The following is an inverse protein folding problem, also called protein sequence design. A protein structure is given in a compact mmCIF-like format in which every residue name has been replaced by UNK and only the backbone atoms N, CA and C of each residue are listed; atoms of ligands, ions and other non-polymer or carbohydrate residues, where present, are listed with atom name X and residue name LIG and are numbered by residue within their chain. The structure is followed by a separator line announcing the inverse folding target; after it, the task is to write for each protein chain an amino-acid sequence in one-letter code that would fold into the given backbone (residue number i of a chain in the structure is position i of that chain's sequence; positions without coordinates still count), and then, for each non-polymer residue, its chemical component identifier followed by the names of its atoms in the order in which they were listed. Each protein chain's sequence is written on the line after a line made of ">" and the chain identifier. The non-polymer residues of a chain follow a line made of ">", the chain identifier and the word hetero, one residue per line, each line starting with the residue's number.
data_IF_002638284116
#
_entry.id   IF_002638284116
#
_cell.length_a   1.000
_cell.length_b   1.000
_cell.length_c   1.000
_cell.angle_alpha   90.00
_cell.angle_beta   90.00
_cell.angle_gamma   90.00
#
_symmetry.space_group_name_H-M   'P 1'
#
loop_
_entity.id
_entity.type
_entity.pdbx_description
1 polymer ?
#
# COMPACT_ATOMS: atom_id res chain seq x y z
N UNK A 1 9.42 21.28 -16.84
CA UNK A 1 10.58 20.21 -16.59
C UNK A 1 9.20 18.90 -16.94
N UNK A 2 8.91 18.02 -17.89
CA UNK A 2 8.05 17.38 -18.80
C UNK A 2 7.67 16.20 -17.91
N UNK A 3 6.15 16.48 -17.06
CA UNK A 3 5.74 14.95 -16.95
C UNK A 3 5.62 14.49 -17.81
N UNK A 4 6.85 13.14 -17.45
CA UNK A 4 6.54 11.82 -18.38
C UNK A 4 5.54 11.56 -18.08
N UNK A 5 4.36 11.28 -18.93
CA UNK A 5 2.60 10.73 -18.49
C UNK A 5 3.43 9.32 -18.94
N UNK A 6 3.89 7.98 -18.08
CA UNK A 6 4.51 7.17 -17.89
C UNK A 6 3.20 6.40 -18.37
N UNK A 7 2.80 5.44 -19.75
CA UNK A 7 1.24 4.59 -19.90
C UNK A 7 1.42 4.15 -18.86
N UNK A 8 0.05 4.07 -18.28
CA UNK A 8 -0.75 3.90 -16.95
C UNK A 8 -0.42 2.90 -16.31
N UNK A 9 -0.72 1.79 -17.58
CA UNK A 9 -0.22 0.10 -17.57
C UNK A 9 1.09 -0.17 -17.34
N UNK A 10 2.27 1.38 -17.53
CA UNK A 10 4.04 0.73 -16.88
C UNK A 10 3.75 1.23 -15.74
N UNK A 11 3.08 1.87 -15.47
CA UNK A 11 3.03 2.58 -13.48
C UNK A 11 2.08 1.10 -12.87
N UNK A 12 1.12 0.56 -13.73
CA UNK A 12 0.75 -0.65 -12.66
C UNK A 12 1.75 -1.67 -12.90
N UNK A 13 2.27 -2.62 -13.98
CA UNK A 13 3.09 -3.57 -14.06
C UNK A 13 4.05 -2.98 -12.89
N UNK A 14 4.90 -1.71 -12.94
CA UNK A 14 6.03 -1.55 -12.08
C UNK A 14 5.39 -2.06 -10.45
N UNK A 15 4.29 -1.54 -10.17
CA UNK A 15 3.49 -1.62 -9.22
C UNK A 15 2.99 -3.26 -8.45
N UNK A 16 2.58 -3.61 -9.86
CA UNK A 16 2.61 -5.23 -9.12
C UNK A 16 3.68 -5.89 -9.06
N UNK A 17 4.64 -5.81 -10.33
CA UNK A 17 6.27 -6.71 -10.25
C UNK A 17 6.86 -5.99 -8.37
N UNK A 18 7.03 -4.95 -7.62
CA UNK A 18 7.23 -4.43 -6.77
C UNK A 18 6.53 -5.27 -5.38
N UNK A 19 5.53 -5.42 -5.53
CA UNK A 19 4.57 -6.22 -5.07
C UNK A 19 4.89 -8.02 -4.54
N UNK A 20 5.00 -8.54 -5.84
CA UNK A 20 4.95 -10.00 -6.09
C UNK A 20 6.64 -10.17 -5.47
N UNK A 21 7.60 -8.97 -6.07
CA UNK A 21 8.68 -9.02 -5.46
C UNK A 21 9.13 -9.07 -4.09
N UNK A 22 8.12 -8.52 -3.48
CA UNK A 22 8.04 -8.28 -1.79
C UNK A 22 7.60 -9.64 -1.29
N UNK A 23 8.17 -10.30 -0.46
CA UNK A 23 8.53 -11.37 0.22
C UNK A 23 7.76 -11.73 1.21
N UNK A 24 7.57 -10.15 1.93
CA UNK A 24 6.36 -10.40 3.09
C UNK A 24 5.34 -10.53 3.20
N UNK A 25 4.37 -10.46 1.90
CA UNK A 25 3.23 -10.92 1.45
C UNK A 25 3.05 -12.47 0.91
N UNK A 26 4.20 -13.11 0.65
CA UNK A 26 4.54 -14.65 0.39
C UNK A 26 4.35 -15.31 1.78
N UNK A 27 5.31 -14.51 2.95
CA UNK A 27 5.62 -15.41 4.06
C UNK A 27 4.41 -15.09 4.56
N UNK A 28 3.49 -13.98 4.71
CA UNK A 28 2.58 -13.87 5.80
C UNK A 28 1.24 -15.08 5.45
N UNK A 29 1.05 -15.09 3.84
CA UNK A 29 0.64 -16.27 3.53
C UNK A 29 0.62 -17.70 3.80
N UNK A 30 1.98 -17.79 3.85
CA UNK A 30 2.95 -19.58 4.23
C UNK A 30 2.33 -19.53 5.83
N UNK A 31 2.41 -18.14 6.30
CA UNK A 31 2.18 -17.97 8.10
C UNK A 31 0.69 -18.33 8.49
N UNK A 32 -0.23 -17.88 7.65
CA UNK A 32 -1.39 -17.58 8.24
C UNK A 32 -2.73 -18.58 7.23
N UNK A 33 -2.44 -18.85 6.01
CA UNK A 33 -3.15 -19.33 5.19
C UNK A 33 -3.17 -21.10 5.64
N UNK A 34 -2.32 -21.81 6.31
CA UNK A 34 -2.14 -23.62 6.24
C UNK A 34 -3.70 -23.57 7.41
N UNK A 35 -3.22 -23.06 8.36
CA UNK A 35 -4.60 -23.06 9.39
C UNK A 35 -6.10 -23.09 9.15
N UNK A 36 -5.85 -22.36 7.60
CA UNK A 36 -7.50 -22.58 7.18
C UNK A 36 -8.12 -23.43 6.41
N UNK A 37 -6.97 -24.22 5.77
CA UNK A 37 -7.17 -25.71 5.00
C UNK A 37 -7.44 -26.66 5.38
N UNK A 38 -8.37 -27.82 4.96
CA UNK A 38 -9.11 -28.47 5.40
C UNK A 38 -8.02 -30.01 6.11
N UNK A 39 -6.64 -30.14 5.66
CA UNK A 39 -5.53 -30.40 6.23
C UNK A 39 -5.14 -32.05 5.13
N UNK A 40 -5.71 -32.02 4.40
CA UNK A 40 -5.80 -32.85 3.10
C UNK A 40 -4.77 -32.20 1.83
N UNK A 41 -3.15 -32.94 2.15
CA UNK A 41 -1.92 -32.37 0.87
C UNK A 41 -2.37 -32.29 -0.39
N UNK A 42 -3.75 -33.22 -1.10
CA UNK A 42 -4.06 -33.17 -2.40
C UNK A 42 -5.05 -32.18 -2.43
N UNK A 43 -5.61 -31.19 -1.81
CA UNK A 43 -6.33 -30.22 -2.08
C UNK A 43 -5.90 -28.67 -1.25
N UNK A 44 -4.40 -28.97 -0.78
CA UNK A 44 -4.11 -27.75 -0.59
C UNK A 44 -3.72 -26.55 -1.43
N UNK A 45 -3.17 -27.03 -1.90
CA UNK A 45 -2.38 -26.42 -3.58
C UNK A 45 -3.50 -25.63 -3.84
N UNK A 46 -4.81 -26.08 -4.27
CA UNK A 46 -5.99 -25.54 -4.81
C UNK A 46 -6.58 -24.82 -3.82
N UNK A 47 -6.69 -24.94 -2.33
CA UNK A 47 -7.35 -24.50 -1.68
C UNK A 47 -6.53 -23.21 -0.99
N UNK A 48 -4.82 -23.31 -0.94
CA UNK A 48 -4.07 -22.14 -0.90
C UNK A 48 -4.70 -21.12 -1.93
N UNK A 49 -4.42 -21.84 -3.56
CA UNK A 49 -4.71 -20.66 -4.67
C UNK A 49 -6.30 -19.72 -4.82
N UNK A 50 -7.13 -20.61 -4.01
CA UNK A 50 -8.90 -20.10 -3.91
C UNK A 50 -8.47 -19.04 -2.61
N UNK A 51 -8.18 -19.40 -1.43
CA UNK A 51 -8.07 -18.48 -0.41
C UNK A 51 -7.27 -17.35 -0.75
N UNK A 52 -6.13 -17.57 -1.70
CA UNK A 52 -5.59 -16.42 -1.71
C UNK A 52 -5.63 -15.62 -2.70
N UNK A 53 -6.84 -16.15 -3.72
CA UNK A 53 -7.19 -14.93 -5.26
C UNK A 53 -8.41 -14.24 -4.38
N UNK A 54 -8.98 -15.02 -3.24
CA UNK A 54 -10.25 -14.19 -2.52
C UNK A 54 -9.83 -12.81 -1.91
N UNK A 55 -8.11 -13.07 -1.66
CA UNK A 55 -7.88 -11.78 -0.37
C UNK A 55 -7.82 -11.18 -1.21
N UNK A 56 -6.87 -11.43 -2.68
CA UNK A 56 -6.30 -10.50 -3.29
C UNK A 56 -7.48 -9.97 -3.96
N UNK A 57 -9.05 -10.78 -4.48
CA UNK A 57 -9.85 -9.71 -4.95
C UNK A 57 -10.77 -8.85 -4.03
N UNK A 58 -10.16 -9.33 -2.44
CA UNK A 58 -10.91 -8.22 -1.52
C UNK A 58 -9.98 -7.25 -1.27
N UNK A 59 -8.50 -7.16 -1.24
CA UNK A 59 -7.41 -6.39 -1.70
C UNK A 59 -7.70 -5.45 -2.63
N UNK A 60 -7.83 -5.54 -4.00
CA UNK A 60 -7.83 -5.20 -4.90
C UNK A 60 -8.97 -4.12 -4.94
N UNK A 61 -10.05 -4.71 -4.39
CA UNK A 61 -11.64 -3.84 -4.44
C UNK A 61 -11.14 -3.11 -3.18
N UNK A 62 -10.60 -3.06 -2.11
CA UNK A 62 -10.72 -2.08 -1.43
C UNK A 62 -9.59 -1.04 -2.08
N UNK A 63 -8.13 -1.33 -2.20
CA UNK A 63 -7.61 -0.59 -2.82
C UNK A 63 -7.93 0.38 -3.83
N UNK A 64 -9.44 -0.20 -4.73
CA UNK A 64 -10.07 0.79 -5.60
C UNK A 64 -10.19 1.74 -4.78
N UNK A 65 -11.62 1.44 -4.39
CA UNK A 65 -12.08 2.63 -2.64
C UNK A 65 -10.97 3.64 -2.57
N UNK A 66 -9.97 2.91 -2.48
CA UNK A 66 -8.78 4.30 -1.44
C UNK A 66 -8.16 4.60 -2.79
N UNK A 67 -8.29 4.17 -3.82
CA UNK A 67 -7.51 4.96 -5.76
C UNK A 67 -8.54 6.22 -5.96
N UNK A 68 -10.00 6.00 -6.01
CA UNK A 68 -10.89 6.61 -5.89
C UNK A 68 -10.70 7.78 -5.06
N UNK A 69 -10.65 7.10 -3.86
CA UNK A 69 -10.75 8.51 -2.95
C UNK A 69 -9.74 9.07 -2.87
N UNK A 70 -8.70 8.66 -2.76
CA UNK A 70 -7.50 9.57 -2.62
C UNK A 70 -7.17 10.27 -4.71
N UNK A 71 -7.78 9.71 -5.65
CA UNK A 71 -7.81 10.88 -6.19
C UNK A 71 -9.00 12.20 -6.32
N UNK A 72 -9.73 11.93 -6.25
CA UNK A 72 -10.77 13.25 -5.45
C UNK A 72 -9.89 14.30 -4.40
N UNK A 73 -9.74 13.48 -3.14
CA UNK A 73 -8.82 14.04 -2.23
C UNK A 73 -7.89 14.70 -2.45
N UNK A 74 -7.10 14.02 -3.73
CA UNK A 74 -5.59 15.34 -4.40
C UNK A 74 -6.42 16.63 -5.05
N UNK A 75 -7.60 15.70 -5.48
CA UNK A 75 -8.21 17.16 -6.44
C UNK A 75 -8.77 18.30 -5.58
N UNK A 76 -9.09 18.21 -4.36
CA UNK A 76 -9.40 18.97 -3.50
C UNK A 76 -8.78 20.04 -2.68
N UNK A 77 -7.25 18.90 -2.37
CA UNK A 77 -5.74 19.55 -1.59
C UNK A 77 -5.31 20.30 -2.84
N UNK A 78 -4.72 20.09 -4.00
CA UNK A 78 -4.90 20.93 -5.14
C UNK A 78 -5.36 21.97 -5.74
N UNK A 79 -6.45 21.87 -4.82
CA UNK A 79 -7.45 23.51 -5.16
C UNK A 79 -7.37 24.66 -4.13
N UNK A 80 -6.94 23.93 -2.94
CA UNK A 80 -7.56 24.36 -1.54
C UNK A 80 -5.65 25.09 -1.34
N UNK A 81 -5.79 26.04 -1.47
CA UNK A 81 -4.37 26.75 -0.52
C UNK A 81 -3.99 26.52 0.93
N UNK A 82 -5.05 26.32 1.64
CA UNK A 82 -5.21 26.53 3.00
C UNK A 82 -4.87 24.92 3.53
N UNK A 83 -5.35 24.17 2.38
CA UNK A 83 -5.77 22.95 2.87
C UNK A 83 -3.64 22.10 2.41
N UNK A 84 -3.34 22.84 1.79
CA UNK A 84 -1.75 22.62 1.48
C UNK A 84 -0.52 23.07 2.09
N UNK A 85 -1.24 24.24 2.81
CA UNK A 85 -0.70 25.50 3.91
C UNK A 85 -1.00 23.93 4.85
N UNK A 86 -1.80 23.44 5.68
CA UNK A 86 -1.86 22.80 6.93
C UNK A 86 -0.69 21.31 6.56
N UNK A 87 -1.25 20.58 4.96
CA UNK A 87 -0.31 19.93 5.32
C UNK A 87 1.33 19.95 5.57
N UNK A 88 1.44 21.31 4.69
CA UNK A 88 3.07 21.32 4.68
C UNK A 88 3.47 21.72 6.40
N UNK A 89 2.68 22.41 7.12
CA UNK A 89 3.16 22.70 8.31
C UNK A 89 2.94 21.29 9.02
N UNK A 90 2.13 20.39 8.98
CA UNK A 90 2.29 19.02 9.54
C UNK A 90 3.60 18.68 9.65
N UNK A 91 3.97 18.33 8.32
CA UNK A 91 4.91 17.95 7.67
C UNK A 91 6.44 18.44 8.76
N UNK A 92 6.61 19.75 8.33
CA UNK A 92 7.08 20.54 9.45
C UNK A 92 7.12 19.99 10.92
N UNK A 93 6.49 20.34 11.44
CA UNK A 93 6.25 19.45 12.98
C UNK A 93 6.78 18.34 13.11
N UNK A 94 6.33 17.25 12.29
CA UNK A 94 6.79 15.94 12.59
C UNK A 94 8.25 16.06 12.39
N UNK A 95 9.01 16.82 11.45
CA UNK A 95 10.64 16.76 11.49
C UNK A 95 10.87 17.30 12.29
N UNK A 96 10.54 18.35 12.81
CA UNK A 96 11.02 18.96 13.80
C UNK A 96 10.79 18.24 15.22
N UNK A 97 9.66 17.26 15.84
CA UNK A 97 9.72 16.36 16.36
C UNK A 97 10.29 15.06 16.32
N UNK A 98 10.50 14.52 14.95
CA UNK A 98 11.41 13.57 15.29
C UNK A 98 13.14 14.00 15.06
N UNK A 99 13.71 14.90 14.89
CA UNK A 99 14.74 15.61 14.97
C UNK A 99 14.84 15.75 16.64
N UNK A 100 13.92 16.45 17.15
CA UNK A 100 14.12 16.83 18.74
C UNK A 100 14.11 15.58 19.23
N UNK A 101 13.26 14.62 19.03
CA UNK A 101 13.66 12.75 19.44
C UNK A 101 15.17 12.33 19.29
N UNK A 102 15.39 12.32 17.93
CA UNK A 102 16.61 12.02 18.15
C UNK A 102 17.78 12.66 18.93
N UNK A 103 17.88 14.01 18.84
CA UNK A 103 18.89 14.68 19.72
C UNK A 103 18.50 14.11 21.11
N UNK A 104 17.49 14.55 21.65
CA UNK A 104 17.24 13.54 23.12
C UNK A 104 17.99 12.25 23.09
N UNK A 105 17.75 10.77 22.25
CA UNK A 105 18.06 9.74 21.65
C UNK A 105 19.84 9.80 21.92
N UNK A 106 20.72 10.90 21.29
CA UNK A 106 21.85 11.46 21.54
C UNK A 106 22.15 11.99 22.66
N UNK A 107 22.10 12.63 23.51
CA UNK A 107 22.40 13.00 24.30
C UNK A 107 22.33 11.85 26.01
#
# INVERSE_FOLDING_TARGET
>A
AGKSHEAGHRIARRGALINILNPKLSIFFLALLPPFLSGSPETATLEMALLGGVFMAMTFAVLMIYGLFAAKMRDWLLGSATAMRWINRSLAAIFIALAARLAWERT
#
